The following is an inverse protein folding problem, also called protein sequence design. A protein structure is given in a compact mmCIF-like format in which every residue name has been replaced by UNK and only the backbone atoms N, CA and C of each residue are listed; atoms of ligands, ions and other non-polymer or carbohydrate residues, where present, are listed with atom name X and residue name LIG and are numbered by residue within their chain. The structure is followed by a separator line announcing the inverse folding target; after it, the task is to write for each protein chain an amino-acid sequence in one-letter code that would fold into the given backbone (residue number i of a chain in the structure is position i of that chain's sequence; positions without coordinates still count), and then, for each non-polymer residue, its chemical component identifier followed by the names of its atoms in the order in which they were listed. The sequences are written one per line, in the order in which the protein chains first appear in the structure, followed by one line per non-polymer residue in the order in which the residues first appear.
data_IF_476895864220
#
_entry.id   IF_476895864220
#
_cell.length_a   1.000
_cell.length_b   1.000
_cell.length_c   1.000
_cell.angle_alpha   90.00
_cell.angle_beta   90.00
_cell.angle_gamma   90.00
#
_symmetry.space_group_name_H-M   'P 1'
#
loop_
_entity.id
_entity.type
_entity.pdbx_description
1 polymer ?
#
# COMPACT_ATOMS: atom_id res chain seq x y z
N UNK A 1 7.65 7.25 6.93
CA UNK A 1 6.54 8.34 6.86
C UNK A 1 5.33 7.95 7.82
N UNK A 2 5.68 8.32 8.70
CA UNK A 2 4.65 8.05 10.50
C UNK A 2 3.60 8.67 9.46
N UNK A 3 2.40 8.58 9.61
CA UNK A 3 0.65 8.67 9.41
C UNK A 3 0.98 9.22 11.08
N UNK A 4 0.54 10.73 10.96
CA UNK A 4 0.13 11.14 12.56
C UNK A 4 -1.33 10.99 12.73
N UNK A 5 -1.56 10.60 13.88
CA UNK A 5 -3.04 10.01 14.18
C UNK A 5 -4.45 11.13 13.32
N UNK A 6 -4.31 12.04 12.97
CA UNK A 6 -5.28 12.54 12.40
C UNK A 6 -5.57 12.68 10.54
N UNK A 7 -4.11 11.84 10.41
CA UNK A 7 -3.82 11.11 8.86
C UNK A 7 -4.59 10.41 8.88
N UNK A 8 -4.32 9.43 9.60
CA UNK A 8 -4.67 7.89 10.06
C UNK A 8 -6.34 7.94 10.29
N UNK A 9 -6.93 8.73 10.81
CA UNK A 9 -8.44 9.06 11.03
C UNK A 9 -9.01 9.28 9.79
N UNK A 10 -8.22 10.12 8.87
CA UNK A 10 -9.18 10.79 7.47
C UNK A 10 -8.87 9.57 6.54
N UNK A 11 -7.65 8.98 6.07
CA UNK A 11 -7.86 7.69 5.53
C UNK A 11 -8.75 6.95 6.07
N UNK A 12 -9.18 6.60 7.46
CA UNK A 12 -10.02 5.12 7.81
C UNK A 12 -11.21 6.12 7.24
N UNK A 13 -11.63 7.35 7.53
CA UNK A 13 -12.66 8.05 6.86
C UNK A 13 -13.36 7.76 5.48
N UNK A 14 -12.22 7.63 4.65
CA UNK A 14 -12.32 7.43 2.88
C UNK A 14 -12.57 5.78 2.57
N UNK A 15 -12.02 5.38 3.31
CA UNK A 15 -12.32 3.88 3.10
C UNK A 15 -13.30 3.54 3.64
N UNK A 16 -13.95 3.95 4.97
CA UNK A 16 -15.28 3.29 5.73
C UNK A 16 -16.33 4.35 4.43
N UNK A 17 -16.16 5.18 3.90
CA UNK A 17 -16.95 6.03 2.98
C UNK A 17 -17.01 4.58 1.69
N UNK A 18 -16.40 4.72 1.41
CA UNK A 18 -15.77 3.48 -0.03
C UNK A 18 -16.64 2.47 0.55
N UNK A 19 -16.71 1.74 1.65
CA UNK A 19 -16.81 0.39 1.85
C UNK A 19 -18.46 0.31 1.42
N UNK A 20 -18.27 -1.05 0.84
CA UNK A 20 -19.62 -1.83 -0.23
C UNK A 20 -20.09 -0.11 -0.88
N UNK A 21 -19.44 1.00 -0.89
CA UNK A 21 -20.38 1.63 -2.09
C UNK A 21 -19.48 1.94 -3.54
N UNK A 22 -18.48 1.42 -3.48
CA UNK A 22 -17.43 2.37 -4.49
C UNK A 22 -15.74 1.22 -4.12
N UNK A 23 -15.41 0.58 -5.45
CA UNK A 23 -14.35 0.23 -5.68
C UNK A 23 -13.37 1.19 -5.26
N UNK A 24 -11.95 0.28 -4.05
CA UNK A 24 -11.05 1.36 -3.97
C UNK A 24 -9.50 0.37 -4.68
N UNK A 25 -8.28 0.80 -4.70
CA UNK A 25 -7.21 0.32 -4.99
C UNK A 25 -6.14 0.46 -4.07
N UNK A 26 -5.49 0.13 -3.67
CA UNK A 26 -4.22 0.02 -2.76
C UNK A 26 -3.46 -0.38 -3.12
N UNK A 27 -2.15 0.23 -2.80
CA UNK A 27 -0.43 -0.84 -3.21
C UNK A 27 -0.17 -0.29 -1.89
N UNK A 28 0.34 -1.55 -1.83
CA UNK A 28 1.27 -1.64 -0.31
C UNK A 28 2.62 -2.39 -0.11
N UNK A 29 3.47 -1.82 0.08
CA UNK A 29 5.07 -2.51 0.11
C UNK A 29 5.03 -3.54 1.20
N UNK A 30 4.14 -3.97 2.02
CA UNK A 30 4.26 -4.35 3.07
C UNK A 30 2.79 -5.32 3.47
N UNK A 31 2.75 -6.54 4.11
CA UNK A 31 1.59 -7.22 4.20
C UNK A 31 0.77 -6.63 5.18
N UNK A 32 -0.16 -6.98 5.61
CA UNK A 32 -1.78 -6.17 6.27
C UNK A 32 -1.08 -6.05 7.94
N UNK A 33 0.17 -6.10 8.18
CA UNK A 33 0.89 -5.82 9.68
C UNK A 33 1.04 -4.10 9.74
N UNK A 34 -0.46 -3.73 9.00
CA UNK A 34 0.70 -2.18 9.16
C UNK A 34 0.49 -1.46 10.16
N UNK A 35 0.39 -2.29 11.21
CA UNK A 35 1.13 -1.40 12.72
C UNK A 35 1.37 -0.10 13.20
N UNK A 36 2.97 -0.19 11.80
CA UNK A 36 3.97 1.13 11.77
C UNK A 36 2.88 2.27 11.35
N UNK A 37 1.91 2.27 9.94
CA UNK A 37 1.03 2.89 9.25
C UNK A 37 -0.39 3.58 10.12
N UNK A 38 -1.23 2.60 10.87
CA UNK A 38 -2.26 2.60 12.27
C UNK A 38 -1.55 2.83 12.97
N UNK A 39 -1.20 3.61 13.91
CA UNK A 39 -0.74 3.46 14.96
C UNK A 39 -1.80 3.03 15.93
N UNK A 40 -3.67 2.77 15.79
CA UNK A 40 -4.06 1.98 16.59
C UNK A 40 -4.47 0.89 16.23
N UNK A 41 -3.93 0.02 16.59
CA UNK A 41 -4.31 -1.19 16.14
C UNK A 41 -5.63 -1.81 16.21
N UNK A 42 -6.52 -1.25 16.54
CA UNK A 42 -7.70 -1.53 16.49
C UNK A 42 -8.87 -1.01 14.97
N UNK A 43 -8.09 0.14 14.89
CA UNK A 43 -8.21 0.99 13.85
C UNK A 43 -7.51 -0.13 12.26
N UNK A 44 -6.71 -0.16 12.78
CA UNK A 44 -5.58 -0.91 11.44
C UNK A 44 -6.79 -2.37 11.00
N UNK A 45 -6.51 -3.20 12.21
CA UNK A 45 -7.67 -4.38 11.76
C UNK A 45 -9.18 -4.25 11.43
N UNK A 46 -9.85 -3.23 11.62
CA UNK A 46 -10.86 -2.50 11.21
C UNK A 46 -10.88 -2.52 9.36
N UNK A 47 -9.41 -2.26 9.24
CA UNK A 47 -9.25 -1.26 7.95
C UNK A 47 -9.00 -2.51 6.87
N UNK A 48 -7.93 -3.91 7.60
CA UNK A 48 -7.58 -4.55 6.93
C UNK A 48 -9.43 -5.61 6.72
N UNK A 49 -9.64 -5.78 7.76
CA UNK A 49 -10.94 -5.93 7.20
C UNK A 49 -12.47 -5.92 6.10
N UNK A 50 -12.44 -4.60 6.13
CA UNK A 50 -13.15 -4.10 5.13
C UNK A 50 -12.71 -4.12 3.78
N UNK A 51 -11.21 -4.05 3.93
CA UNK A 51 -10.54 -4.18 2.52
C UNK A 51 -10.77 -5.34 1.77
N UNK A 52 -10.33 -6.52 2.93
CA UNK A 52 -10.16 -8.13 2.29
C UNK A 52 -11.92 -8.31 2.11
N UNK A 53 -13.36 -8.16 3.04
CA UNK A 53 -14.07 -8.37 2.30
C UNK A 53 -14.93 -7.99 0.83
N UNK A 54 -14.51 -8.70 -0.10
CA UNK A 54 -14.94 -8.83 -1.00
C UNK A 54 -13.81 -8.37 -2.01
N UNK A 55 -12.89 -8.27 -1.59
CA UNK A 55 -11.68 -7.80 -2.14
C UNK A 55 -10.50 -8.92 -2.98
N UNK A 56 -9.64 -8.34 -4.11
CA UNK A 56 -8.71 -9.34 -4.35
C UNK A 56 -7.50 -9.20 -4.03
N UNK A 57 -7.02 -9.76 -3.73
CA UNK A 57 -5.24 -9.51 -3.31
C UNK A 57 -4.30 -10.44 -4.43
N UNK A 58 -3.70 -9.44 -5.11
CA UNK A 58 -2.71 -9.44 -5.81
C UNK A 58 -0.67 -9.11 -5.17
N UNK A 59 -0.63 -10.02 -5.29
CA UNK A 59 0.43 -10.12 -5.63
C UNK A 59 1.78 -9.76 -6.23
N UNK A 60 2.37 -8.63 -6.25
CA UNK A 60 3.25 -8.18 -7.87
C UNK A 60 4.56 -8.74 -7.48
N UNK A 61 5.04 -9.41 -6.47
CA UNK A 61 6.45 -9.46 -6.46
C UNK A 61 7.45 -8.78 -5.79
N UNK A 62 8.91 -9.19 -5.98
CA UNK A 62 9.94 -8.32 -5.61
C UNK A 62 11.01 -7.52 -6.66
N UNK A 63 10.29 -7.42 -7.52
CA UNK A 63 11.11 -7.13 -8.59
C UNK A 63 11.19 -5.39 -9.30
N UNK A 64 12.17 -5.06 -8.75
CA UNK A 64 12.45 -3.38 -8.73
C UNK A 64 12.31 -2.65 -10.91
N UNK A 65 11.50 -2.77 -10.68
CA UNK A 65 11.47 -2.07 -12.52
C UNK A 65 12.59 -0.65 -12.66
N UNK A 66 12.51 0.03 -11.67
CA UNK A 66 13.23 1.62 -11.32
C UNK A 66 14.80 0.72 -11.40
N UNK A 67 15.16 -0.42 -10.87
CA UNK A 67 16.71 -0.91 -10.96
C UNK A 67 17.05 -1.57 -11.79
N UNK A 68 15.91 -2.11 -12.60
CA UNK A 68 16.28 -2.45 -14.07
C UNK A 68 16.72 -1.63 -14.82
N UNK A 69 15.80 -0.49 -14.86
CA UNK A 69 16.07 0.33 -15.86
C UNK A 69 17.25 1.23 -15.30
N UNK A 70 17.54 1.59 -14.14
CA UNK A 70 19.18 2.36 -13.80
C UNK A 70 20.24 1.53 -14.12
N UNK A 71 20.11 -0.07 -14.32
CA UNK A 71 21.14 -0.83 -14.90
C UNK A 71 21.56 -1.02 -16.39
N UNK A 72 19.97 -1.10 -17.09
CA UNK A 72 20.13 -0.85 -18.15
C UNK A 72 20.75 0.33 -19.08
N UNK A 73 20.52 0.77 -18.31
CA UNK A 73 21.17 2.54 -18.92
C UNK A 73 23.09 2.94 -18.32
N UNK A 74 23.18 2.09 -17.17
CA UNK A 74 24.69 2.11 -17.13
C UNK A 74 25.37 1.38 -17.80
N UNK A 75 24.72 0.07 -18.15
CA UNK A 75 25.45 -0.76 -19.43
C UNK A 75 25.94 -0.27 -20.68
N UNK A 76 24.58 0.47 -20.76
CA UNK A 76 24.83 1.50 -22.31
C UNK A 76 26.28 2.02 -22.38
N UNK A 77 26.57 2.82 -21.09
CA UNK A 77 27.61 3.72 -20.67
C UNK A 77 28.55 3.36 -21.11
N UNK A 78 28.58 1.86 -20.38
CA UNK A 78 30.59 1.50 -19.96
C UNK A 78 30.55 0.73 -21.38
N UNK A 79 29.70 1.11 -22.37
CA UNK A 79 29.73 -0.32 -23.78
C UNK A 79 29.90 1.00 -24.67
N UNK A 80 29.99 2.16 -24.28
CA UNK A 80 30.26 3.25 -25.32
C UNK A 80 31.56 3.46 -25.14
#
# INVERSE_FOLDING_TARGET
MELDRHGAELLFQVLTEREEKASAAIASNESFGWTETFIDPRLCAAIVDRLTFGGAIIETGIDSYRLAQSRARAEQHTTA
#
